data_IF_646452095403
#
_entry.id   IF_646452095403
#
_cell.length_a   1.000
_cell.length_b   1.000
_cell.length_c   1.000
_cell.angle_alpha   90.00
_cell.angle_beta   90.00
_cell.angle_gamma   90.00
#
_symmetry.space_group_name_H-M   'P 1'
#
loop_
_entity.id
_entity.type
_entity.pdbx_description
1 polymer ?
#
# COMPACT_ATOMS: atom_id res chain seq x y z
N UNK A 1 14.77 19.47 -2.41
CA UNK A 1 15.28 18.28 -2.30
C UNK A 1 13.82 17.03 -1.83
N UNK A 2 13.53 16.69 -2.33
CA UNK A 2 11.96 15.53 -2.58
C UNK A 2 12.61 14.50 -0.86
N UNK A 3 11.76 14.17 -0.19
CA UNK A 3 12.07 13.75 1.01
C UNK A 3 11.43 11.98 1.21
N UNK A 4 11.97 11.56 1.78
CA UNK A 4 11.57 10.19 1.66
C UNK A 4 9.86 9.61 2.50
N UNK A 5 9.39 10.21 1.23
CA UNK A 5 7.93 9.56 1.21
C UNK A 5 6.84 10.63 0.25
N UNK A 6 7.82 11.76 -0.12
CA UNK A 6 7.01 12.80 -0.89
C UNK A 6 6.16 11.92 -2.21
N UNK A 7 4.88 12.25 -2.38
CA UNK A 7 4.43 11.81 -3.63
C UNK A 7 5.19 12.22 -5.15
N UNK A 8 5.43 12.11 -5.68
CA UNK A 8 5.79 12.37 -7.11
C UNK A 8 5.57 11.90 -8.04
N UNK A 9 5.47 12.58 -8.95
CA UNK A 9 4.49 11.91 -10.07
C UNK A 9 6.05 11.65 -10.87
N UNK A 10 5.45 10.26 -11.49
CA UNK A 10 6.64 9.63 -12.21
C UNK A 10 6.26 9.92 -13.94
N UNK A 11 7.34 10.34 -15.19
CA UNK A 11 7.26 10.55 -16.35
C UNK A 11 6.66 9.37 -16.93
N UNK A 12 6.81 8.23 -16.87
CA UNK A 12 6.68 6.92 -17.21
C UNK A 12 4.91 6.24 -16.05
N UNK A 13 3.69 5.92 -17.00
CA UNK A 13 2.64 5.56 -16.51
C UNK A 13 2.58 3.49 -16.75
N UNK A 14 1.90 2.84 -16.16
CA UNK A 14 1.68 1.48 -16.53
C UNK A 14 0.69 0.87 -17.51
N UNK A 15 0.33 2.13 -18.04
CA UNK A 15 -1.10 2.12 -18.40
C UNK A 15 -0.82 1.22 -20.14
N UNK A 16 0.83 1.34 -20.72
CA UNK A 16 0.57 1.03 -22.04
C UNK A 16 1.11 -0.61 -21.85
N UNK A 17 1.26 -0.93 -20.85
CA UNK A 17 1.45 -2.29 -20.26
C UNK A 17 0.64 -2.98 -19.50
N UNK A 18 -0.77 -2.64 -19.30
CA UNK A 18 -2.12 -2.58 -18.98
C UNK A 18 -2.79 -2.94 -20.59
N UNK A 19 -2.37 -1.74 -21.05
CA UNK A 19 -3.20 -1.88 -22.88
C UNK A 19 -2.49 -2.93 -23.35
N UNK A 20 -1.20 -3.59 -23.30
CA UNK A 20 -0.57 -4.85 -23.94
C UNK A 20 -1.01 -6.00 -23.32
N UNK A 21 -1.37 -6.07 -22.01
CA UNK A 21 -1.76 -7.51 -21.20
C UNK A 21 -2.81 -7.20 -20.75
N UNK A 22 -3.18 -8.66 -21.76
CA UNK A 22 -5.05 -9.09 -21.40
C UNK A 22 -5.14 -9.61 -20.19
N UNK A 23 -4.06 -10.14 -19.32
CA UNK A 23 -4.29 -11.27 -18.15
C UNK A 23 -5.07 -10.24 -17.40
N UNK A 24 -4.79 -10.86 -15.86
CA UNK A 24 -4.94 -10.43 -14.81
C UNK A 24 -3.26 -9.25 -14.04
N UNK A 25 -3.77 -8.00 -14.31
CA UNK A 25 -2.70 -7.26 -14.52
C UNK A 25 -2.80 -6.21 -12.36
N UNK A 26 -1.65 -7.07 -11.73
CA UNK A 26 -1.31 -6.38 -10.72
C UNK A 26 -0.56 -5.25 -10.39
N UNK A 27 -1.20 -3.69 -10.10
CA UNK A 27 -0.08 -2.93 -10.01
C UNK A 27 0.27 -2.44 -8.50
N UNK A 28 1.53 -2.07 -8.37
CA UNK A 28 2.60 -2.05 -6.82
C UNK A 28 3.37 -0.43 -6.88
N UNK A 29 3.64 -0.16 -5.88
CA UNK A 29 4.46 1.39 -5.82
C UNK A 29 3.96 2.41 -5.62
N UNK A 30 3.51 2.91 -4.36
CA UNK A 30 3.36 4.42 -3.37
C UNK A 30 1.37 4.19 -3.59
N UNK A 31 1.17 3.17 -3.92
CA UNK A 31 -0.45 3.90 -3.47
C UNK A 31 -1.13 3.41 -2.48
N UNK A 32 -2.19 4.99 -2.25
CA UNK A 32 -2.81 4.93 -1.04
C UNK A 32 -3.96 4.14 -1.39
N UNK A 33 -4.98 4.56 -0.55
CA UNK A 33 -6.47 4.15 -0.82
C UNK A 33 -7.13 4.49 -1.73
N UNK A 34 -6.87 5.72 -1.58
CA UNK A 34 -7.49 6.72 -2.87
C UNK A 34 -6.96 6.16 -4.54
N UNK A 35 -6.09 6.03 -4.04
CA UNK A 35 -5.04 6.26 -5.45
C UNK A 35 -5.31 4.52 -5.84
N UNK A 36 -5.00 3.56 -5.36
CA UNK A 36 -5.63 2.16 -5.87
C UNK A 36 -6.93 2.01 -6.08
N UNK A 37 -8.28 2.61 -5.44
CA UNK A 37 -9.41 2.50 -5.77
C UNK A 37 -9.18 3.25 -7.21
N UNK A 38 -9.07 4.69 -7.45
CA UNK A 38 -8.92 4.83 -8.97
C UNK A 38 -7.99 4.34 -10.27
N UNK A 39 -7.26 3.32 -9.83
CA UNK A 39 -6.51 2.71 -10.70
C UNK A 39 -7.92 1.90 -10.63
N UNK A 40 -8.10 0.87 -10.07
CA UNK A 40 -9.10 -0.19 -10.16
C UNK A 40 -10.53 0.01 -11.01
N UNK A 41 -11.18 1.24 -10.67
CA UNK A 41 -12.08 1.84 -11.33
C UNK A 41 -12.23 2.38 -12.36
N UNK A 42 -10.71 2.50 -12.69
CA UNK A 42 -10.48 2.76 -14.63
C UNK A 42 -9.56 2.11 -15.19
N UNK A 43 -9.93 0.92 -14.91
CA UNK A 43 -9.27 -0.45 -15.55
C UNK A 43 -7.92 -0.76 -15.87
N UNK A 44 -7.32 0.42 -14.92
CA UNK A 44 -5.32 0.35 -15.08
C UNK A 44 -4.82 -0.58 -14.07
N UNK A 45 -5.90 -1.49 -13.25
CA UNK A 45 -5.22 -2.27 -12.98
C UNK A 45 -6.57 -3.15 -12.30
N UNK A 46 -6.45 -4.53 -12.43
CA UNK A 46 -7.02 -5.72 -11.69
C UNK A 46 -7.15 -5.77 -9.90
N UNK A 47 -5.84 -5.03 -9.81
CA UNK A 47 -5.76 -5.61 -8.14
C UNK A 47 -4.58 -4.88 -8.04
N UNK A 48 -4.43 -4.25 -6.56
CA UNK A 48 -3.39 -3.08 -6.13
C UNK A 48 -2.75 -4.11 -5.01
N UNK A 49 -1.53 -4.48 -5.43
CA UNK A 49 -0.36 -4.77 -4.05
C UNK A 49 0.05 -3.52 -2.87
N UNK A 50 0.34 -3.86 -2.36
CA UNK A 50 0.87 -2.89 -0.87
C UNK A 50 1.54 -3.61 0.00
N UNK A 51 2.74 -3.00 0.42
CA UNK A 51 3.83 -3.60 0.89
C UNK A 51 4.13 -2.82 2.14
N UNK A 52 4.61 -1.54 2.44
CA UNK A 52 4.62 -1.00 3.51
C UNK A 52 3.58 -0.66 4.55
N UNK A 53 2.69 -0.44 3.64
CA UNK A 53 1.19 -0.67 4.49
C UNK A 53 0.71 -1.50 5.04
N UNK A 54 1.07 -2.59 4.33
CA UNK A 54 0.42 -3.87 5.02
C UNK A 54 1.57 -4.47 5.92
N UNK A 55 3.05 -3.82 6.11
CA UNK A 55 3.67 -4.12 7.01
C UNK A 55 3.40 -3.36 8.09
N UNK A 56 2.73 -2.44 8.51
CA UNK A 56 2.92 -1.63 9.48
C UNK A 56 0.77 -1.53 10.04
N UNK A 57 0.05 -2.24 9.03
CA UNK A 57 -1.22 -2.55 9.57
C UNK A 57 -1.89 -4.26 8.82
N UNK A 58 -1.53 -4.90 10.00
CA UNK A 58 -1.74 -6.37 9.77
C UNK A 58 -3.30 -6.51 9.04
N UNK A 59 -4.29 -5.88 9.39
CA UNK A 59 -5.34 -5.47 9.56
C UNK A 59 -5.87 -4.29 7.96
N UNK A 60 -4.94 -3.89 7.00
CA UNK A 60 -5.16 -3.01 6.10
C UNK A 60 -6.45 -2.99 5.38
N UNK A 61 -6.74 -4.51 5.17
CA UNK A 61 -7.85 -4.34 4.41
C UNK A 61 -9.42 -4.16 4.91
N UNK A 62 -8.94 -4.31 6.35
CA UNK A 62 -10.05 -3.97 6.95
C UNK A 62 -10.45 -1.74 7.56
N UNK A 63 -9.10 -1.85 7.64
CA UNK A 63 -8.68 0.19 7.85
C UNK A 63 -9.54 0.58 5.98
N UNK A 64 -9.16 -0.10 5.53
CA UNK A 64 -9.31 0.70 4.40
C UNK A 64 -11.06 0.18 3.71
N UNK A 65 -11.62 -0.67 4.22
CA UNK A 65 -13.32 -0.98 4.47
C UNK A 65 -13.56 0.10 5.24
N UNK A 66 -13.01 0.69 6.21
CA UNK A 66 -13.85 1.51 7.34
C UNK A 66 -13.25 2.78 7.08
N UNK A 67 -12.40 3.32 5.96
CA UNK A 67 -11.70 4.02 5.78
C UNK A 67 -11.14 4.89 6.98
N UNK A 68 -11.01 3.59 7.97
CA UNK A 68 -10.09 3.92 9.40
C UNK A 68 -8.34 4.32 9.30
N UNK A 69 -7.92 5.28 10.48
CA UNK A 69 -6.51 5.90 10.40
C UNK A 69 -5.55 4.56 10.41
N UNK A 70 -4.79 4.46 9.67
CA UNK A 70 -3.37 3.69 9.34
C UNK A 70 -2.22 3.74 10.58
N UNK A 71 -1.69 2.77 10.63
CA UNK A 71 -0.42 2.50 11.45
C UNK A 71 0.61 3.36 10.75
N UNK A 72 1.39 3.90 10.99
CA UNK A 72 2.46 4.50 10.51
C UNK A 72 3.61 3.16 10.31
N UNK A 73 4.14 3.32 9.46
CA UNK A 73 5.22 2.48 8.81
C UNK A 73 6.82 2.64 9.65
N UNK A 74 7.69 2.14 10.43
CA UNK A 74 8.85 2.70 10.54
C UNK A 74 9.75 2.50 9.54
N UNK A 75 10.62 2.91 8.94
CA UNK A 75 11.42 2.47 7.96
C UNK A 75 12.84 1.88 8.51
N UNK A 76 13.31 2.51 9.71
CA UNK A 76 14.13 1.94 10.26
C UNK A 76 14.23 0.51 10.68
N UNK A 77 12.95 -0.01 10.92
CA UNK A 77 12.75 -1.21 11.45
C UNK A 77 12.70 -2.37 10.35
N UNK A 78 12.57 -2.10 9.00
CA UNK A 78 12.49 -2.63 7.92
C UNK A 78 13.45 -3.88 7.80
N UNK A 79 14.50 -3.78 7.84
CA UNK A 79 15.65 -4.75 7.82
C UNK A 79 16.29 -4.84 8.97
N UNK A 80 15.84 -5.25 10.45
CA UNK A 80 16.50 -5.80 11.46
C UNK A 80 16.66 -6.94 11.52
N UNK A 81 17.46 -7.31 12.71
CA UNK A 81 17.78 -8.69 13.16
C UNK A 81 16.44 -9.12 14.31
N UNK A 82 15.49 -7.68 15.24
CA UNK A 82 14.81 -7.95 15.92
C UNK A 82 13.29 -8.72 15.85
N UNK A 83 13.62 -9.63 16.01
CA UNK A 83 11.77 -10.66 15.77
C UNK A 83 10.72 -9.59 15.84
N UNK A 84 10.38 -8.67 16.71
CA UNK A 84 9.06 -8.20 17.09
C UNK A 84 8.82 -6.75 16.98
N UNK A 85 9.91 -6.42 16.74
CA UNK A 85 9.99 -4.53 16.75
C UNK A 85 10.13 -4.28 15.33
N UNK A 86 8.89 -3.50 14.85
CA UNK A 86 8.53 -3.63 13.71
C UNK A 86 8.21 -4.15 12.50
N UNK A 87 7.97 -5.43 13.10
CA UNK A 87 7.90 -6.67 12.42
C UNK A 87 6.62 -7.69 12.99
N UNK A 88 5.78 -7.78 14.03
CA UNK A 88 4.82 -8.40 14.66
C UNK A 88 4.27 -7.36 15.69
N UNK A 89 4.78 -6.77 16.28
CA UNK A 89 4.14 -5.52 16.96
C UNK A 89 3.55 -4.31 16.96
N UNK A 90 2.82 -4.18 15.59
CA UNK A 90 2.33 -3.70 15.16
C UNK A 90 0.66 -3.85 15.48
N UNK A 91 -0.11 -3.00 16.26
CA UNK A 91 -1.38 -3.23 16.52
C UNK A 91 -2.46 -3.51 15.30
N UNK A 92 -3.30 -4.37 15.59
CA UNK A 92 -4.68 -4.22 15.17
C UNK A 92 -5.46 -2.86 15.24
N UNK A 93 -6.85 -2.34 14.53
CA UNK A 93 -7.73 -2.03 14.56
C UNK A 93 -8.60 -2.25 15.86
N UNK A 94 -8.66 -1.93 17.35
CA UNK A 94 -9.35 -1.94 18.21
C UNK A 94 -10.80 -2.29 17.19
N UNK A 95 -11.36 -3.42 18.14
CA UNK A 95 -12.43 -3.65 17.71
C UNK A 95 -13.40 -3.40 19.27
N UNK A 96 -13.81 -2.20 19.38
CA UNK A 96 -15.00 -1.78 20.34
C UNK A 96 -16.12 -2.82 20.15
N UNK A 97 -16.24 -3.96 21.25
CA UNK A 97 -17.10 -4.75 21.67
C UNK A 97 -18.44 -4.21 21.84
#
# INVERSE_FOLDING_TARGET
MKTVGDKSETPYSLLPMREAFKGTFIAAGGFDRKDGNNAVARGHADLIAYGRWFLANPDLPKRFELNAPLNKYNRETFYTSDPVIGYTDYPFLETTA
#
